data_IF_938010431035
#
_entry.id   IF_938010431035
#
_cell.length_a   1.000
_cell.length_b   1.000
_cell.length_c   1.000
_cell.angle_alpha   90.00
_cell.angle_beta   90.00
_cell.angle_gamma   90.00
#
_symmetry.space_group_name_H-M   'P 1'
#
loop_
_entity.id
_entity.type
_entity.pdbx_description
1 polymer ?
#
# COMPACT_ATOMS: atom_id res chain seq x y z
N UNK A 1 -11.00 10.11 17.90
CA UNK A 1 -10.34 9.51 17.26
C UNK A 1 -11.91 8.89 16.77
N UNK A 2 -12.09 9.03 15.81
CA UNK A 2 -12.96 8.73 15.18
C UNK A 2 -12.73 7.92 13.38
N UNK A 3 -11.99 6.59 13.46
CA UNK A 3 -11.63 6.22 12.72
C UNK A 3 -12.63 5.28 11.85
N UNK A 4 -12.76 5.23 10.45
CA UNK A 4 -13.76 3.98 10.16
C UNK A 4 -12.95 3.18 8.70
N UNK A 5 -13.30 2.66 8.45
CA UNK A 5 -13.11 1.40 7.55
C UNK A 5 -13.27 1.78 6.30
N UNK A 6 -12.03 1.69 5.37
CA UNK A 6 -12.03 1.70 4.24
C UNK A 6 -12.46 1.17 3.25
N UNK A 7 -13.83 1.36 2.97
CA UNK A 7 -14.79 0.50 1.45
C UNK A 7 -14.61 1.30 0.41
N UNK A 8 -14.31 2.47 0.16
CA UNK A 8 -14.35 3.51 -1.17
C UNK A 8 -13.27 4.09 -1.21
N UNK A 9 -12.87 3.98 -2.61
CA UNK A 9 -11.74 4.97 -3.31
C UNK A 9 -11.56 6.44 -2.48
N UNK A 10 -12.35 6.86 -2.30
CA UNK A 10 -12.42 8.23 -1.66
C UNK A 10 -12.20 8.08 -0.25
N UNK A 11 -12.51 7.19 0.56
CA UNK A 11 -12.04 6.57 2.00
C UNK A 11 -10.47 6.28 2.09
N UNK A 12 -9.90 5.65 0.97
CA UNK A 12 -8.34 5.12 0.84
C UNK A 12 -7.96 7.06 0.72
N UNK A 13 -8.39 7.05 -0.31
CA UNK A 13 -7.33 8.71 -0.74
C UNK A 13 -7.36 9.55 0.45
N UNK A 14 -8.77 9.65 1.14
CA UNK A 14 -8.50 10.50 2.31
C UNK A 14 -7.50 10.19 3.49
N UNK A 15 -7.81 8.45 3.61
CA UNK A 15 -6.60 7.77 4.38
C UNK A 15 -5.40 7.96 4.51
N UNK A 16 -5.31 8.21 2.96
CA UNK A 16 -3.37 8.62 2.38
C UNK A 16 -3.27 9.81 2.56
N UNK A 17 -4.01 10.67 2.21
CA UNK A 17 -3.49 12.56 2.24
C UNK A 17 -3.78 12.05 4.06
N UNK A 18 -4.10 11.75 4.74
CA UNK A 18 -4.05 11.79 6.65
C UNK A 18 -2.86 10.98 6.76
N UNK A 19 -2.15 9.93 6.38
CA UNK A 19 -1.13 9.35 6.76
C UNK A 19 -0.26 10.05 6.66
N UNK A 20 -0.29 10.51 5.22
CA UNK A 20 0.67 11.84 4.91
C UNK A 20 1.39 12.83 5.73
N UNK A 21 -0.01 13.52 5.97
CA UNK A 21 -0.24 14.27 7.40
C UNK A 21 0.22 14.25 8.63
N UNK A 22 0.38 12.72 8.47
CA UNK A 22 0.52 12.22 10.54
C UNK A 22 2.34 11.52 10.44
N UNK A 23 2.75 11.68 8.47
CA UNK A 23 4.39 10.89 8.60
C UNK A 23 5.09 11.82 9.66
N UNK A 24 5.07 13.13 10.23
CA UNK A 24 5.81 13.55 11.50
C UNK A 24 5.67 13.22 12.77
N UNK A 25 4.26 12.49 12.62
CA UNK A 25 4.25 12.12 14.17
C UNK A 25 5.11 11.38 14.96
N UNK A 26 5.35 11.98 16.16
CA UNK A 26 6.23 11.12 17.19
C UNK A 26 5.68 9.96 17.54
N UNK A 27 6.46 9.06 17.55
CA UNK A 27 6.16 7.73 17.82
C UNK A 27 5.56 7.34 19.38
N UNK A 28 4.32 6.95 19.36
CA UNK A 28 3.90 6.77 20.60
C UNK A 28 3.13 8.03 21.19
N UNK A 29 3.14 8.80 20.07
CA UNK A 29 1.87 10.20 20.29
C UNK A 29 0.38 10.04 20.19
N UNK A 30 -0.20 10.34 20.07
CA UNK A 30 -1.96 10.01 19.63
C UNK A 30 -1.91 10.19 18.33
N UNK A 31 -0.90 11.11 17.19
CA UNK A 31 -0.81 11.24 15.87
C UNK A 31 -0.31 9.83 15.75
N UNK A 32 0.78 9.27 15.88
CA UNK A 32 1.20 7.69 15.93
C UNK A 32 0.85 6.65 15.61
N UNK A 33 -0.61 6.63 16.84
CA UNK A 33 -1.01 5.77 16.95
C UNK A 33 -2.47 5.84 16.15
N UNK A 34 -2.66 7.00 15.19
CA UNK A 34 -3.49 7.09 14.12
C UNK A 34 -2.58 6.69 12.75
N UNK A 35 -1.45 7.17 12.37
CA UNK A 35 -0.67 6.52 11.33
C UNK A 35 -0.52 5.11 11.57
N UNK A 36 -0.86 4.30 12.61
CA UNK A 36 -0.31 3.06 12.72
C UNK A 36 -2.34 2.18 12.35
N UNK A 37 -3.15 3.14 12.71
CA UNK A 37 -4.63 2.23 12.21
C UNK A 37 -4.78 2.66 11.22
N UNK A 38 -4.36 3.89 10.58
CA UNK A 38 -4.38 4.25 9.09
C UNK A 38 -4.14 3.72 8.21
N UNK A 39 -2.38 3.04 8.63
CA UNK A 39 -1.35 2.55 7.24
C UNK A 39 -2.28 1.11 7.44
N UNK A 40 -2.59 0.44 8.73
CA UNK A 40 -3.11 -1.08 8.75
C UNK A 40 -4.53 -1.42 8.17
N UNK A 41 -5.22 -0.34 7.82
CA UNK A 41 -6.08 0.08 7.07
C UNK A 41 -6.54 0.13 5.44
N UNK A 42 -5.43 0.89 5.15
CA UNK A 42 -4.58 0.82 3.66
C UNK A 42 -4.54 -0.32 3.00
N UNK A 43 -3.64 -1.04 3.84
CA UNK A 43 -3.36 -1.92 3.38
C UNK A 43 -4.18 -3.44 3.33
N UNK A 44 -5.12 -3.61 4.06
CA UNK A 44 -6.25 -4.65 4.25
C UNK A 44 -7.26 -4.20 3.44
N UNK A 45 -6.99 -2.64 2.61
CA UNK A 45 -8.35 -2.19 1.53
C UNK A 45 -7.23 -2.77 0.18
N UNK A 46 -5.98 -2.26 0.14
CA UNK A 46 -5.14 -2.46 -1.19
C UNK A 46 -5.32 -4.25 -1.28
N UNK A 47 -5.23 -5.05 -0.18
CA UNK A 47 -4.85 -6.64 -0.40
C UNK A 47 -6.25 -7.10 -0.82
N UNK A 48 -7.56 -6.43 -0.44
CA UNK A 48 -8.78 -6.90 -0.74
C UNK A 48 -9.37 -6.31 -2.26
N UNK A 49 -9.09 -5.30 -2.71
CA UNK A 49 -9.15 -4.54 -3.83
C UNK A 49 -8.04 -5.16 -4.94
N UNK A 50 -6.74 -5.18 -4.94
CA UNK A 50 -5.77 -5.62 -5.71
C UNK A 50 -5.49 -7.04 -4.84
N UNK A 51 -5.47 -8.24 -5.27
CA UNK A 51 -5.61 -9.10 -4.72
C UNK A 51 -4.35 -9.73 -5.56
N UNK A 52 -3.01 -10.12 -4.48
CA UNK A 52 -1.56 -10.06 -5.58
C UNK A 52 -1.95 -11.50 -6.20
N UNK A 53 -2.87 -11.24 -7.71
CA UNK A 53 -2.57 -11.96 -8.70
C UNK A 53 -1.48 -12.30 -8.93
N UNK A 54 -1.04 -13.57 -8.23
CA UNK A 54 0.24 -14.46 -8.79
C UNK A 54 0.43 -13.85 -10.07
N UNK A 55 2.01 -13.94 -10.36
CA UNK A 55 2.15 -13.31 -12.09
C UNK A 55 1.65 -14.59 -12.68
N UNK A 56 0.59 -13.84 -13.75
CA UNK A 56 0.35 -14.92 -14.73
C UNK A 56 1.86 -15.33 -15.59
N UNK A 57 2.21 -17.05 -15.51
CA UNK A 57 3.17 -17.16 -15.05
C UNK A 57 3.74 -17.03 -16.91
N UNK A 58 3.39 -16.08 -17.60
CA UNK A 58 3.51 -15.95 -18.75
C UNK A 58 4.96 -14.74 -18.46
N UNK A 59 4.42 -13.67 -17.74
CA UNK A 59 5.38 -12.69 -17.30
C UNK A 59 6.67 -12.65 -17.08
N UNK A 60 6.92 -13.97 -15.94
CA UNK A 60 7.88 -14.32 -15.63
C UNK A 60 8.70 -14.48 -16.79
N UNK A 61 8.29 -14.55 -17.68
CA UNK A 61 9.27 -16.00 -19.12
C UNK A 61 9.89 -14.37 -19.58
N UNK A 62 9.19 -13.19 -20.01
CA UNK A 62 10.17 -12.07 -20.47
C UNK A 62 10.99 -12.01 -19.66
N UNK A 63 10.77 -11.48 -18.42
CA UNK A 63 11.93 -11.00 -17.73
C UNK A 63 13.35 -12.18 -17.90
N UNK A 64 13.65 -12.89 -18.12
CA UNK A 64 14.64 -13.69 -18.56
C UNK A 64 15.38 -13.18 -19.59
N UNK A 65 14.84 -13.17 -20.69
CA UNK A 65 15.55 -12.76 -22.11
C UNK A 65 16.03 -11.83 -21.88
N UNK A 66 15.77 -10.91 -21.15
CA UNK A 66 16.42 -9.06 -21.18
C UNK A 66 18.07 -9.65 -20.36
N UNK A 67 17.98 -10.19 -19.61
CA UNK A 67 19.36 -10.82 -18.79
C UNK A 67 20.48 -10.65 -19.31
N UNK A 68 20.30 -11.85 -20.55
CA UNK A 68 21.05 -12.37 -21.38
C UNK A 68 21.99 -11.87 -22.32
N UNK A 69 21.29 -10.47 -22.74
CA UNK A 69 21.83 -9.67 -24.13
C UNK A 69 22.63 -7.95 -23.47
N UNK A 70 23.40 -8.70 -22.66
CA UNK A 70 24.12 -7.09 -22.06
C UNK A 70 25.32 -7.92 -21.90
N UNK A 71 26.14 -8.63 -22.87
CA UNK A 71 27.52 -8.72 -22.78
C UNK A 71 28.06 -9.19 -23.90
N UNK A 72 28.35 -8.14 -24.88
CA UNK A 72 29.18 -8.11 -25.87
C UNK A 72 29.55 -6.64 -26.45
#
# INVERSE_FOLDING_TARGET
>A
MNIKPIHTEHDYEKALIRAESLMEALYGSPEGDELEIISTLIADYEEKKFPIKAPDPIEAIKFRITSVRRKE
#
